data_IF_648806259226
#
_entry.id   IF_648806259226
#
_cell.length_a   1.000
_cell.length_b   1.000
_cell.length_c   1.000
_cell.angle_alpha   90.00
_cell.angle_beta   90.00
_cell.angle_gamma   90.00
#
_symmetry.space_group_name_H-M   'P 1'
#
loop_
_entity.id
_entity.type
_entity.pdbx_description
1 polymer ?
#
# COMPACT_ATOMS: atom_id res chain seq x y z
N UNK A 1 -15.41 14.79 -0.83
CA UNK A 1 -15.99 14.15 0.82
C UNK A 1 -17.05 12.30 0.53
N UNK A 2 -18.14 12.70 -0.14
CA UNK A 2 -18.88 11.58 -0.22
C UNK A 2 -18.75 10.00 -0.25
N UNK A 3 -17.60 9.95 -1.14
CA UNK A 3 -16.73 8.84 -1.41
C UNK A 3 -15.97 8.45 -0.37
N UNK A 4 -15.27 9.18 0.46
CA UNK A 4 -14.53 8.85 1.72
C UNK A 4 -15.85 8.16 3.13
N UNK A 5 -16.80 9.45 2.52
CA UNK A 5 -17.70 8.74 4.09
C UNK A 5 -18.49 6.84 3.60
N UNK A 6 -18.29 6.38 2.33
CA UNK A 6 -18.69 5.02 2.36
C UNK A 6 -18.08 4.15 3.48
N UNK A 7 -16.49 4.44 3.47
CA UNK A 7 -15.42 3.59 4.62
C UNK A 7 -16.35 3.91 5.93
N UNK A 8 -17.40 4.94 6.31
CA UNK A 8 -18.20 4.93 7.77
C UNK A 8 -19.48 4.04 7.73
N UNK A 9 -20.06 3.41 6.27
CA UNK A 9 -21.40 2.97 6.20
C UNK A 9 -21.27 1.96 7.43
N UNK A 10 -20.52 0.41 7.82
CA UNK A 10 -20.55 -0.48 8.39
C UNK A 10 -20.58 0.11 9.74
N UNK A 11 -20.53 1.43 10.12
CA UNK A 11 -20.37 2.13 11.76
C UNK A 11 -22.09 3.02 11.80
N UNK A 12 -22.68 2.88 10.38
CA UNK A 12 -24.35 4.07 10.56
C UNK A 12 -25.49 2.82 10.51
N UNK A 13 -26.28 2.96 11.61
CA UNK A 13 -27.50 1.88 10.87
C UNK A 13 -27.89 2.43 9.88
N UNK A 14 -28.84 1.50 9.08
CA UNK A 14 -29.70 1.26 7.53
C UNK A 14 -30.49 2.53 7.74
N UNK A 15 -31.17 3.40 8.98
CA UNK A 15 -31.95 4.57 8.73
C UNK A 15 -31.32 5.67 10.00
N UNK A 16 -29.80 5.32 10.01
CA UNK A 16 -29.25 6.65 10.99
C UNK A 16 -28.73 7.68 9.27
N UNK A 17 -28.12 8.93 10.05
CA UNK A 17 -28.07 9.88 9.13
C UNK A 17 -26.19 10.23 9.54
N UNK A 18 -25.22 9.99 8.97
CA UNK A 18 -23.89 10.77 9.23
C UNK A 18 -24.04 11.56 10.06
N UNK A 19 -23.05 11.36 11.05
CA UNK A 19 -22.44 11.87 12.76
C UNK A 19 -21.66 12.68 12.26
N UNK A 20 -21.56 14.32 12.78
CA UNK A 20 -20.24 14.96 13.14
C UNK A 20 -19.08 14.40 13.36
N UNK A 21 -18.90 13.07 13.86
CA UNK A 21 -17.95 12.62 13.94
C UNK A 21 -17.77 11.40 12.65
N UNK A 22 -18.08 11.18 11.91
CA UNK A 22 -18.24 10.59 10.91
C UNK A 22 -17.51 10.93 9.69
N UNK A 23 -18.10 12.74 9.70
CA UNK A 23 -17.22 13.30 8.70
C UNK A 23 -15.97 14.27 9.19
N UNK A 24 -15.66 13.93 10.27
CA UNK A 24 -14.63 14.44 10.92
C UNK A 24 -13.35 13.63 10.53
N UNK A 25 -13.78 11.77 10.96
CA UNK A 25 -12.73 10.94 10.68
C UNK A 25 -12.57 10.83 8.99
N UNK A 26 -13.93 10.86 7.84
CA UNK A 26 -13.42 10.94 6.52
C UNK A 26 -12.69 11.89 6.25
N UNK A 27 -13.12 13.25 6.63
CA UNK A 27 -12.08 14.48 6.53
C UNK A 27 -10.74 14.12 6.81
N UNK A 28 -10.43 13.43 7.78
CA UNK A 28 -8.80 13.17 8.19
C UNK A 28 -8.02 12.45 7.35
N UNK A 29 -8.84 11.47 7.02
CA UNK A 29 -8.33 10.77 6.10
C UNK A 29 -8.36 11.49 4.90
N UNK A 30 -8.83 12.14 4.12
CA UNK A 30 -8.49 13.12 3.19
C UNK A 30 -7.62 13.79 3.00
N UNK A 31 -7.06 14.62 4.81
CA UNK A 31 -6.01 15.30 5.11
C UNK A 31 -5.09 14.84 5.11
N UNK A 32 -4.81 13.41 5.64
CA UNK A 32 -3.47 12.47 5.69
C UNK A 32 -2.91 12.23 4.12
N UNK A 33 -3.83 11.76 3.07
CA UNK A 33 -3.75 11.43 1.64
C UNK A 33 -3.52 12.95 1.12
N UNK A 34 -3.90 13.88 1.17
CA UNK A 34 -3.40 15.32 0.61
C UNK A 34 -4.39 15.92 -0.33
N UNK A 35 -5.92 14.90 -0.23
CA UNK A 35 -7.16 15.24 -0.91
C UNK A 35 -7.83 16.24 -0.19
N UNK A 36 -7.78 17.09 0.46
CA UNK A 36 -8.92 18.25 1.14
C UNK A 36 -9.41 19.06 0.54
N UNK A 37 -8.39 19.40 -0.58
CA UNK A 37 -8.15 20.49 -1.51
C UNK A 37 -9.75 20.11 -2.80
N UNK A 38 -9.62 18.90 -2.69
CA UNK A 38 -10.49 17.57 -3.73
C UNK A 38 -11.66 17.54 -3.19
N UNK A 39 -12.20 18.10 -1.81
CA UNK A 39 -13.46 17.00 -1.18
C UNK A 39 -15.07 17.58 -1.90
N UNK A 40 -15.23 18.34 -2.41
CA UNK A 40 -16.09 18.87 -3.42
C UNK A 40 -16.04 18.37 -4.80
N UNK A 41 -14.74 17.67 -5.33
CA UNK A 41 -14.65 17.35 -6.93
C UNK A 41 -15.28 15.94 -7.12
N UNK A 42 -15.51 15.86 -8.26
CA UNK A 42 -16.34 14.37 -8.87
C UNK A 42 -15.45 13.69 -8.83
N UNK A 43 -15.73 12.52 -8.56
CA UNK A 43 -14.56 11.01 -8.66
C UNK A 43 -13.80 10.68 -10.16
N UNK A 44 -15.15 11.47 -11.35
CA UNK A 44 -14.79 11.18 -12.62
C UNK A 44 -13.93 12.15 -12.68
N UNK A 45 -13.59 13.35 -11.90
CA UNK A 45 -12.27 14.17 -12.66
C UNK A 45 -11.16 14.20 -12.05
N UNK A 46 -10.79 13.34 -11.31
CA UNK A 46 -10.12 13.12 -10.41
C UNK A 46 -8.80 12.19 -11.39
N UNK A 47 -7.74 13.06 -11.13
CA UNK A 47 -6.30 11.64 -11.77
C UNK A 47 -6.62 9.97 -11.32
N UNK A 48 -5.47 9.00 -12.16
CA UNK A 48 -5.65 8.01 -11.70
C UNK A 48 -4.91 7.75 -10.07
N UNK A 49 -3.94 9.00 -10.03
CA UNK A 49 -3.12 8.42 -8.61
C UNK A 49 -4.02 9.60 -7.19
N UNK A 50 -4.76 11.01 -8.06
CA UNK A 50 -5.89 10.81 -6.90
C UNK A 50 -7.03 9.83 -6.67
N UNK A 51 -7.33 9.17 -7.60
CA UNK A 51 -8.02 7.82 -7.19
C UNK A 51 -7.82 7.14 -6.40
N UNK A 52 -6.52 6.56 -6.75
CA UNK A 52 -6.16 5.55 -5.66
C UNK A 52 -5.43 6.22 -4.24
N UNK A 53 -5.16 7.21 -3.81
CA UNK A 53 -5.29 8.04 -2.93
C UNK A 53 -6.48 8.33 -2.35
N UNK A 54 -7.60 8.13 -3.02
CA UNK A 54 -8.95 8.65 -2.36
C UNK A 54 -9.64 7.39 -2.08
N UNK A 55 -9.14 5.97 -2.85
CA UNK A 55 -9.58 4.94 -2.21
C UNK A 55 -9.04 4.46 -1.31
N UNK A 56 -7.80 4.47 -0.70
CA UNK A 56 -6.83 4.76 0.54
C UNK A 56 -7.35 5.27 1.43
N UNK A 57 -7.94 6.40 1.57
CA UNK A 57 -8.55 7.22 2.35
C UNK A 57 -9.58 6.93 2.46
N UNK A 58 -10.60 6.04 1.93
CA UNK A 58 -11.87 5.48 2.03
C UNK A 58 -11.78 4.17 2.51
N UNK A 59 -11.15 3.60 2.34
CA UNK A 59 -10.24 2.60 3.89
C UNK A 59 -9.82 2.81 4.80
N UNK A 60 -9.00 4.00 4.63
CA UNK A 60 -8.44 4.45 5.86
C UNK A 60 -9.34 5.23 7.36
N UNK A 61 -10.77 5.80 6.24
CA UNK A 61 -12.10 6.23 7.02
C UNK A 61 -12.80 4.83 7.92
N UNK A 62 -12.47 3.77 7.44
CA UNK A 62 -13.28 2.73 7.76
C UNK A 62 -12.52 1.82 8.77
N UNK A 63 -10.92 2.53 9.66
CA UNK A 63 -10.52 1.91 10.65
C UNK A 63 -10.36 0.82 10.95
N UNK A 64 -9.53 0.24 9.74
CA UNK A 64 -9.62 -1.37 9.60
C UNK A 64 -8.79 -1.45 10.65
N UNK A 65 -9.20 -2.87 10.99
CA UNK A 65 -8.00 -4.26 11.90
C UNK A 65 -7.47 -4.54 11.03
N UNK A 66 -7.18 -4.84 9.69
CA UNK A 66 -6.88 -5.98 8.60
C UNK A 66 -6.63 -5.26 7.24
N UNK A 67 -5.81 -4.54 6.89
CA UNK A 67 -5.41 -4.48 5.78
C UNK A 67 -4.92 -5.30 4.55
N UNK A 68 -6.05 -5.63 3.62
CA UNK A 68 -5.16 -6.34 2.39
C UNK A 68 -5.79 -5.40 1.48
N UNK A 69 -4.79 -4.98 0.46
CA UNK A 69 -4.13 -3.72 -0.63
C UNK A 69 -3.25 -4.65 -1.76
N UNK A 70 -3.84 -4.88 -3.18
CA UNK A 70 -3.10 -5.11 -4.12
C UNK A 70 -2.51 -3.51 -4.87
N UNK A 71 -1.57 -3.55 -4.62
CA UNK A 71 -0.31 -2.72 -5.46
C UNK A 71 -1.31 -1.19 -4.96
N UNK A 72 -1.25 -1.15 -3.70
CA UNK A 72 -1.15 0.02 -3.26
C UNK A 72 -1.03 1.59 -3.63
N UNK A 73 0.48 1.76 -4.32
CA UNK A 73 1.55 2.49 -4.32
C UNK A 73 1.37 2.12 -6.00
N UNK A 74 0.27 1.87 -6.54
CA UNK A 74 0.56 2.03 -8.05
C UNK A 74 0.09 3.07 -8.60
N UNK A 75 0.23 3.64 -10.22
CA UNK A 75 0.09 5.21 -10.71
C UNK A 75 0.50 6.21 -9.95
N UNK A 76 0.82 5.94 -8.67
CA UNK A 76 1.58 7.24 -7.89
C UNK A 76 3.29 7.84 -8.34
N UNK A 77 3.68 8.85 -8.28
CA UNK A 77 4.44 9.15 -7.73
C UNK A 77 5.16 9.15 -7.07
N UNK A 78 6.82 9.08 -7.14
CA UNK A 78 7.38 8.80 -5.85
C UNK A 78 7.26 9.58 -4.35
N UNK A 79 7.02 10.72 -4.31
CA UNK A 79 6.12 11.21 -3.17
C UNK A 79 5.07 10.30 -2.04
N UNK A 80 4.12 9.98 -3.18
CA UNK A 80 2.73 9.65 -2.77
C UNK A 80 2.78 8.02 -2.38
N UNK A 81 3.87 7.26 -3.55
CA UNK A 81 4.15 6.10 -3.14
C UNK A 81 5.24 5.80 -1.40
N UNK A 82 5.96 6.93 -1.21
CA UNK A 82 6.53 6.97 -0.14
C UNK A 82 5.06 6.86 0.99
N UNK A 83 4.51 8.11 0.72
CA UNK A 83 3.42 8.44 1.67
C UNK A 83 2.26 6.97 2.07
N UNK A 84 1.81 6.50 1.28
CA UNK A 84 1.24 5.30 1.25
C UNK A 84 1.95 4.22 2.05
N UNK A 85 2.62 4.18 1.85
CA UNK A 85 3.61 3.05 2.31
C UNK A 85 4.47 3.48 3.53
N UNK A 86 3.82 5.10 4.05
CA UNK A 86 4.68 5.24 5.64
C UNK A 86 3.33 5.50 6.41
N UNK A 87 1.99 5.04 5.57
CA UNK A 87 0.85 5.38 6.44
C UNK A 87 0.37 3.87 6.47
N UNK A 88 1.07 2.75 5.56
CA UNK A 88 0.58 1.70 6.20
C UNK A 88 1.08 1.07 6.90
N UNK A 89 2.79 0.96 6.96
CA UNK A 89 3.77 0.88 8.11
C UNK A 89 2.99 1.56 9.49
N UNK A 90 2.34 2.64 9.09
CA UNK A 90 2.16 3.29 10.80
C UNK A 90 0.89 2.59 11.27
N UNK A 91 -0.20 2.03 10.08
CA UNK A 91 -0.93 1.07 11.00
C UNK A 91 -0.54 -0.38 11.27
N UNK A 92 0.25 -0.90 10.83
CA UNK A 92 1.46 -1.99 11.32
C UNK A 92 1.56 -1.67 12.39
N UNK A 93 2.56 -0.38 12.87
CA UNK A 93 2.76 -0.44 14.59
C UNK A 93 1.81 0.12 15.13
N UNK A 94 0.41 0.37 14.63
CA UNK A 94 -0.58 0.58 15.94
C UNK A 94 -1.11 -0.50 16.16
N UNK A 95 -0.93 -1.77 15.35
CA UNK A 95 -1.55 -3.10 15.79
C UNK A 95 -2.49 -3.64 14.81
N UNK A 96 -2.60 -2.68 13.78
CA UNK A 96 -3.23 -3.47 12.44
C UNK A 96 -2.20 -4.95 11.93
N UNK A 97 -3.43 -5.49 11.12
CA UNK A 97 -2.44 -6.31 10.29
C UNK A 97 -2.71 -5.95 9.16
N UNK A 98 -1.54 -5.47 7.94
CA UNK A 98 -1.39 -4.95 6.87
C UNK A 98 -1.06 -6.52 5.98
N UNK A 99 -1.34 -6.50 4.54
CA UNK A 99 -0.69 -7.57 4.13
C UNK A 99 -1.15 -6.97 2.50
N UNK A 100 0.44 -6.87 2.05
CA UNK A 100 0.62 -6.14 0.74
C UNK A 100 0.80 -6.90 -0.75
N UNK A 101 -0.03 -6.70 -1.39
CA UNK A 101 0.46 -7.66 -2.99
C UNK A 101 1.70 -6.64 -3.43
N UNK A 102 3.00 -6.79 -3.75
CA UNK A 102 3.83 -5.73 -4.42
C UNK A 102 4.56 -6.52 -5.59
N UNK A 103 4.69 -5.66 -6.45
CA UNK A 103 5.71 -6.23 -7.46
C UNK A 103 7.45 -5.14 -7.53
N UNK A 104 7.36 -4.42 -6.87
CA UNK A 104 8.34 -3.33 -6.57
C UNK A 104 8.94 -4.31 -5.58
N UNK A 105 10.41 -5.03 -6.14
CA UNK A 105 11.46 -5.51 -4.64
C UNK A 105 11.65 -4.99 -3.98
N UNK A 106 12.02 -3.15 -4.47
CA UNK A 106 12.48 -2.61 -3.32
C UNK A 106 11.98 -1.59 -2.48
N UNK A 107 10.17 -1.51 -2.66
CA UNK A 107 9.15 -1.61 -1.82
C UNK A 107 9.24 -2.65 -1.12
N UNK A 108 9.37 -3.91 -1.64
CA UNK A 108 9.02 -5.16 -0.63
C UNK A 108 9.91 -5.19 0.41
N UNK A 109 11.25 -4.66 0.27
CA UNK A 109 12.71 -5.13 0.63
C UNK A 109 12.66 -3.83 1.72
N UNK A 110 12.48 -2.62 1.65
CA UNK A 110 12.13 -1.70 2.51
C UNK A 110 11.33 -1.74 3.27
N UNK A 111 9.98 -2.02 3.08
CA UNK A 111 8.48 -1.68 3.91
C UNK A 111 8.22 -3.07 4.69
N UNK A 112 8.46 -4.10 4.50
CA UNK A 112 7.89 -5.44 4.75
C UNK A 112 8.85 -6.13 5.72
N UNK A 113 7.81 -6.51 7.02
CA UNK A 113 8.97 -7.19 7.93
C UNK A 113 9.09 -8.53 7.44
N UNK A 114 8.02 -9.00 6.88
CA UNK A 114 7.41 -10.34 6.47
C UNK A 114 7.22 -10.49 4.87
N UNK A 115 7.78 -11.12 4.43
CA UNK A 115 7.80 -11.41 2.65
C UNK A 115 7.04 -13.24 2.74
N UNK A 116 5.91 -13.51 1.52
CA UNK A 116 5.49 -14.65 1.03
C UNK A 116 6.04 -14.65 -0.27
N UNK A 117 6.86 -15.32 -0.80
CA UNK A 117 6.76 -15.75 -2.39
C UNK A 117 6.09 -16.72 -2.82
N UNK A 118 5.29 -16.42 -4.24
CA UNK A 118 4.38 -17.38 -4.53
C UNK A 118 5.19 -17.64 -5.53
N UNK A 119 5.60 -19.05 -6.15
CA UNK A 119 5.94 -19.46 -6.98
C UNK A 119 5.21 -20.06 -7.87
N UNK A 120 5.86 -19.58 -9.40
CA UNK A 120 4.88 -19.97 -10.65
C UNK A 120 4.64 -21.87 -10.87
N UNK A 121 5.15 -22.47 -9.97
CA UNK A 121 5.14 -24.17 -9.70
C UNK A 121 4.19 -24.19 -8.88
N UNK A 122 3.61 -23.12 -7.76
CA UNK A 122 2.44 -23.48 -6.92
C UNK A 122 2.98 -23.29 -5.73
N UNK A 123 4.71 -23.61 -5.43
CA UNK A 123 5.07 -23.88 -4.51
C UNK A 123 5.19 -22.21 -3.77
N UNK A 124 4.83 -21.72 -2.71
CA UNK A 124 4.98 -20.44 -1.46
C UNK A 124 5.93 -20.91 -0.14
N UNK A 125 6.61 -19.98 -0.29
CA UNK A 125 8.01 -19.55 0.89
C UNK A 125 7.62 -18.68 1.59
N UNK A 126 7.20 -18.48 3.02
CA UNK A 126 7.41 -17.43 3.53
C UNK A 126 8.50 -17.06 5.16
N UNK A 127 8.58 -15.55 5.22
CA UNK A 127 9.73 -15.66 6.71
C UNK A 127 9.87 -14.25 6.98
N UNK A 128 10.86 -14.08 7.42
CA UNK A 128 11.33 -12.26 8.01
C UNK A 128 12.03 -12.15 6.18
N UNK A 129 11.51 -11.29 6.01
CA UNK A 129 12.60 -9.86 4.35
C UNK A 129 13.69 -10.56 4.12
N UNK A 130 14.23 -10.15 5.74
CA UNK A 130 16.20 -10.28 5.34
C UNK A 130 16.12 -11.88 4.94
N UNK A 131 15.36 -12.88 5.04
CA UNK A 131 15.74 -14.36 5.12
C UNK A 131 15.36 -14.66 3.42
N UNK A 132 13.96 -14.00 3.27
CA UNK A 132 13.03 -14.22 2.13
C UNK A 132 13.75 -13.85 0.70
N UNK A 133 14.08 -12.46 1.22
CA UNK A 133 14.41 -11.43 -0.25
C UNK A 133 16.31 -11.87 -0.32
N UNK A 134 16.56 -13.00 -0.88
CA UNK A 134 17.82 -13.41 -1.14
C UNK A 134 18.36 -13.55 -3.37
N UNK A 135 19.23 -13.04 -3.44
CA UNK A 135 19.04 -12.87 -5.20
C UNK A 135 18.79 -14.17 -5.71
N UNK A 136 19.01 -15.76 -5.28
CA UNK A 136 19.14 -17.19 -5.10
C UNK A 136 17.14 -17.37 -5.33
N UNK A 137 16.41 -16.86 -4.62
CA UNK A 137 15.32 -16.98 -4.77
C UNK A 137 14.46 -16.06 -4.99
N UNK A 138 14.97 -14.62 -5.81
CA UNK A 138 14.35 -13.91 -6.37
C UNK A 138 14.72 -13.70 -7.16
N UNK A 139 15.74 -14.52 -8.27
CA UNK A 139 16.53 -15.31 -9.56
C UNK A 139 15.10 -15.83 -9.93
N UNK A 140 14.80 -17.21 -8.91
CA UNK A 140 13.88 -18.42 -9.18
C UNK A 140 13.00 -17.86 -9.78
N UNK A 141 12.09 -16.93 -8.86
CA UNK A 141 11.02 -15.67 -8.50
C UNK A 141 10.48 -15.31 -9.98
N UNK A 142 11.51 -14.61 -10.73
CA UNK A 142 11.09 -13.26 -11.50
C UNK A 142 12.00 -14.06 -13.19
N UNK A 143 12.83 -15.64 -13.09
CA UNK A 143 13.84 -15.85 -13.93
C UNK A 143 14.29 -14.82 -14.89
N UNK A 144 15.22 -13.77 -13.43
CA UNK A 144 16.05 -13.06 -13.86
C UNK A 144 17.26 -12.81 -13.24
N UNK A 145 18.19 -12.71 -13.46
CA UNK A 145 19.39 -11.87 -12.88
C UNK A 145 19.40 -11.22 -12.35
N UNK A 146 20.02 -10.97 -11.17
CA UNK A 146 19.60 -10.03 -9.94
C UNK A 146 20.98 -9.57 -9.64
N UNK A 147 21.32 -8.17 -9.34
CA UNK A 147 22.31 -7.92 -8.30
C UNK A 147 21.74 -7.52 -7.13
N UNK A 148 22.57 -7.36 -5.70
CA UNK A 148 21.87 -6.92 -4.71
C UNK A 148 22.90 -5.92 -4.19
N UNK A 149 22.57 -5.10 -4.22
CA UNK A 149 23.73 -3.71 -3.48
C UNK A 149 23.01 -3.11 -2.47
N UNK A 150 24.19 -2.89 -1.27
CA UNK A 150 23.76 -2.97 0.20
C UNK A 150 24.48 -1.20 0.22
N UNK A 151 23.19 -0.19 0.38
CA UNK A 151 23.51 1.36 0.87
C UNK A 151 22.83 1.56 2.06
N UNK A 152 23.81 2.37 2.79
CA UNK A 152 22.81 2.72 3.83
C UNK A 152 22.37 2.25 5.04
N UNK A 153 22.62 0.54 4.69
CA UNK A 153 21.85 -0.19 5.53
C UNK A 153 20.50 -0.55 5.21
N UNK A 154 20.16 -0.42 3.92
CA UNK A 154 18.81 -0.73 3.04
C UNK A 154 19.76 -1.71 2.10
N UNK A 155 18.90 -2.65 1.82
CA UNK A 155 19.15 -3.86 0.06
C UNK A 155 18.58 -3.24 -0.75
N UNK A 156 18.81 -3.15 -2.13
CA UNK A 156 18.58 -3.00 -2.95
C UNK A 156 18.54 -4.21 -4.33
N UNK A 157 17.67 -4.10 -4.99
CA UNK A 157 17.80 -5.29 -5.95
C UNK A 157 17.39 -4.55 -7.82
N UNK A 158 18.32 -5.11 -8.42
CA UNK A 158 18.42 -4.86 -9.63
C UNK A 158 18.52 -5.37 -10.76
N UNK A 159 18.17 -5.73 -11.85
CA UNK A 159 18.14 -6.60 -12.69
C UNK A 159 19.42 -6.47 -13.40
N UNK A 160 20.33 -7.47 -13.62
CA UNK A 160 21.46 -7.67 -14.56
C UNK A 160 21.20 -7.62 -16.15
N UNK A 161 20.84 -6.48 -16.83
CA UNK A 161 21.30 -6.78 -18.24
C UNK A 161 22.08 -7.27 -18.96
N UNK A 162 21.81 -8.55 -19.83
CA UNK A 162 22.80 -8.77 -20.84
C UNK A 162 22.37 -7.67 -22.04
N UNK A 163 23.27 -6.86 -21.82
CA UNK A 163 23.43 -5.79 -23.01
C UNK A 163 24.46 -5.95 -23.50
N UNK A 164 25.00 -7.01 -24.11
CA UNK A 164 25.98 -7.45 -25.30
C UNK A 164 26.14 -6.55 -26.56
#
# INVERSE_FOLDING_TARGET
LETAMIGRHPFIAPWDIETADDLAIARQALQKLELSNLESRLVSTLSGGERQRLAIATALSQSPKLWLADEPSNHLDLKHQVQIMGLLAEQAETGCGVILCLHDLNLAAHWCDKILLLYPNGEACWGDANAMLTVPALERLYDQKLSMISSEGQTYFMPISSRT
#
